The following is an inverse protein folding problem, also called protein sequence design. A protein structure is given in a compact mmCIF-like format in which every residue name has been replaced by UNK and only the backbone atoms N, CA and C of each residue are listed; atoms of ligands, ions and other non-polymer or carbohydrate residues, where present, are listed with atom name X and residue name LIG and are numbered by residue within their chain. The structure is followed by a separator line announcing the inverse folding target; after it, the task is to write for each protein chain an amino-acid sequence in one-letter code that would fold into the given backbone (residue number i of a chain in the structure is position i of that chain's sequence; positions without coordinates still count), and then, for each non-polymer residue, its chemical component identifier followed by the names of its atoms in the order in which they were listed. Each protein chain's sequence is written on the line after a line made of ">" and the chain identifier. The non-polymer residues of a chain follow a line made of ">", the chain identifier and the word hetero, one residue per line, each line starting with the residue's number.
data_IF_303391843439
#
_entry.id   IF_303391843439
#
_cell.length_a   1.000
_cell.length_b   1.000
_cell.length_c   1.000
_cell.angle_alpha   90.00
_cell.angle_beta   90.00
_cell.angle_gamma   90.00
#
_symmetry.space_group_name_H-M   'P 1'
#
loop_
_entity.id
_entity.type
_entity.pdbx_description
1 polymer ?
#
# COMPACT_ATOMS: atom_id res chain seq x y z
N UNK A 1 3.57 -14.20 15.75
CA UNK A 1 2.19 -14.20 15.33
C UNK A 1 1.54 -12.97 14.49
N UNK A 2 1.90 -12.22 13.37
CA UNK A 2 1.41 -11.33 12.84
C UNK A 2 0.28 -11.10 13.44
N UNK A 3 -0.10 -9.52 14.06
CA UNK A 3 -1.67 -9.10 13.71
C UNK A 3 -2.84 -9.67 13.34
N UNK A 4 -2.68 -9.70 11.71
CA UNK A 4 -3.55 -10.25 10.89
C UNK A 4 -3.97 -11.66 11.19
N UNK A 5 -2.85 -12.70 11.46
CA UNK A 5 -3.11 -13.86 11.99
C UNK A 5 -3.36 -14.18 12.75
N UNK A 6 -3.77 -13.13 14.25
CA UNK A 6 -4.02 -13.43 15.32
C UNK A 6 -5.66 -12.91 15.08
N UNK A 7 -5.81 -12.02 13.93
CA UNK A 7 -7.44 -11.50 14.05
C UNK A 7 -8.23 -12.12 13.29
N UNK A 8 -7.55 -13.22 11.92
CA UNK A 8 -8.19 -14.10 11.29
C UNK A 8 -8.36 -15.21 11.45
N UNK A 9 -8.08 -15.57 12.80
CA UNK A 9 -8.60 -16.63 13.65
C UNK A 9 -9.54 -16.81 14.50
N UNK A 10 -10.26 -15.29 14.59
CA UNK A 10 -11.56 -14.79 15.40
C UNK A 10 -12.60 -14.92 14.20
N UNK A 11 -12.48 -15.23 13.07
CA UNK A 11 -13.39 -14.79 12.04
C UNK A 11 -13.77 -16.62 11.69
N UNK A 12 -14.85 -17.06 11.53
CA UNK A 12 -15.29 -18.70 11.31
C UNK A 12 -15.00 -18.67 9.79
N UNK A 13 -15.47 -17.89 8.51
CA UNK A 13 -15.15 -17.75 7.37
C UNK A 13 -14.17 -16.86 6.60
N UNK A 14 -13.46 -17.53 6.08
CA UNK A 14 -12.53 -16.23 5.23
C UNK A 14 -12.30 -17.30 4.03
N UNK A 15 -13.11 -16.63 3.03
CA UNK A 15 -12.97 -17.06 1.80
C UNK A 15 -11.58 -16.82 0.95
N UNK A 16 -10.60 -16.93 1.01
CA UNK A 16 -9.43 -16.74 0.18
C UNK A 16 -9.58 -17.23 -1.84
N UNK A 17 -9.24 -16.22 -2.33
CA UNK A 17 -8.93 -16.70 -3.98
C UNK A 17 -10.30 -16.38 -4.49
N UNK A 18 -11.17 -15.29 -3.96
CA UNK A 18 -12.94 -14.67 -4.01
C UNK A 18 -12.74 -13.60 -4.56
N UNK A 19 -11.74 -13.37 -5.80
CA UNK A 19 -12.09 -11.92 -6.67
C UNK A 19 -13.21 -11.49 -6.76
N UNK A 20 -14.01 -10.29 -6.45
CA UNK A 20 -14.96 -9.60 -6.43
C UNK A 20 -14.85 -9.06 -7.54
N UNK A 21 -15.48 -9.14 -8.51
CA UNK A 21 -15.62 -8.34 -9.58
C UNK A 21 -17.10 -7.37 -9.71
N UNK A 22 -18.12 -7.97 -9.40
CA UNK A 22 -19.64 -6.87 -9.04
C UNK A 22 -20.71 -7.33 -8.17
N UNK A 23 -20.86 -6.43 -8.17
CA UNK A 23 -21.54 -6.02 -6.62
C UNK A 23 -22.99 -5.29 -6.89
N UNK A 24 -24.22 -6.45 -6.98
CA UNK A 24 -25.44 -5.74 -7.65
C UNK A 24 -26.48 -5.24 -6.14
N UNK A 25 -27.31 -4.38 -6.22
CA UNK A 25 -27.54 -4.32 -4.39
C UNK A 25 -28.97 -3.07 -5.01
N UNK A 26 -30.18 -3.59 -4.03
CA UNK A 26 -30.95 -2.64 -3.82
C UNK A 26 -31.37 -2.29 -2.31
N UNK A 27 -33.07 -1.55 -2.30
CA UNK A 27 -33.41 -1.56 -0.95
C UNK A 27 -33.46 -2.42 -0.08
N UNK A 28 -33.10 -4.06 -0.80
CA UNK A 28 -33.50 -5.00 0.20
C UNK A 28 -32.17 -5.87 0.42
N UNK A 29 -31.32 -6.02 -0.48
CA UNK A 29 -30.54 -6.83 -0.41
C UNK A 29 -29.31 -6.41 -1.37
N UNK A 30 -27.76 -7.39 -1.35
CA UNK A 30 -27.00 -7.09 -1.86
C UNK A 30 -26.71 -8.91 -2.28
N UNK A 31 -26.30 -8.47 -3.56
CA UNK A 31 -25.43 -9.71 -4.28
C UNK A 31 -23.98 -9.44 -4.41
N UNK A 32 -23.02 -10.02 -4.58
CA UNK A 32 -21.89 -9.90 -4.42
C UNK A 32 -21.11 -11.30 -5.56
N UNK A 33 -20.79 -10.89 -6.86
CA UNK A 33 -20.17 -12.03 -7.61
C UNK A 33 -19.28 -11.84 -7.85
N UNK A 34 -18.02 -13.11 -8.06
CA UNK A 34 -16.48 -13.19 -8.06
C UNK A 34 -16.10 -13.42 -9.57
N UNK A 35 -14.92 -13.19 -9.66
CA UNK A 35 -14.33 -13.72 -10.91
C UNK A 35 -14.76 -14.92 -11.62
N UNK A 36 -14.95 -15.72 -10.73
CA UNK A 36 -14.73 -17.23 -11.00
C UNK A 36 -16.40 -17.90 -10.81
N UNK A 37 -17.59 -17.07 -10.97
CA UNK A 37 -18.82 -17.00 -10.73
C UNK A 37 -19.31 -17.20 -9.54
N UNK A 38 -18.99 -17.99 -8.37
CA UNK A 38 -19.70 -17.87 -7.09
C UNK A 38 -20.30 -16.82 -7.19
N UNK A 39 -21.83 -16.35 -5.97
CA UNK A 39 -22.60 -15.66 -5.58
C UNK A 39 -23.04 -15.65 -4.30
N UNK A 40 -22.64 -14.56 -3.39
CA UNK A 40 -22.62 -14.20 -2.15
C UNK A 40 -24.16 -13.27 -2.22
N UNK A 41 -25.21 -13.72 -1.15
CA UNK A 41 -26.14 -12.77 -0.87
C UNK A 41 -25.89 -12.42 0.20
N UNK A 42 -26.22 -10.81 0.97
CA UNK A 42 -26.42 -10.21 2.02
C UNK A 42 -27.19 -9.45 2.12
N UNK A 43 -27.66 -8.98 3.32
CA UNK A 43 -28.58 -7.92 3.61
C UNK A 43 -27.64 -6.61 3.69
N UNK A 44 -26.28 -6.59 4.14
CA UNK A 44 -24.94 -5.77 3.34
C UNK A 44 -24.13 -6.04 3.46
N UNK A 45 -23.08 -4.87 2.60
CA UNK A 45 -21.59 -4.87 2.10
C UNK A 45 -21.09 -4.31 3.03
N UNK A 46 -20.08 -4.99 3.52
CA UNK A 46 -19.04 -3.29 3.91
C UNK A 46 -17.37 -3.85 3.26
N UNK A 47 -17.29 -2.66 1.89
CA UNK A 47 -16.09 -2.46 1.22
C UNK A 47 -14.84 -2.15 1.89
N UNK A 48 -13.95 -3.32 1.93
CA UNK A 48 -12.37 -2.38 3.01
C UNK A 48 -11.30 -2.77 1.75
N UNK A 49 -11.64 -2.83 0.36
CA UNK A 49 -10.43 -2.83 -0.79
C UNK A 49 -9.78 -1.54 -0.70
N UNK A 50 -8.67 -1.63 -0.62
CA UNK A 50 -7.75 -0.50 -1.44
C UNK A 50 -8.72 0.55 -2.52
N UNK A 51 -7.96 2.28 -1.80
CA UNK A 51 -8.45 3.28 -2.75
C UNK A 51 -8.25 3.16 -4.08
N UNK A 52 -6.94 2.32 -4.40
CA UNK A 52 -6.51 1.42 -6.01
C UNK A 52 -7.44 0.74 -6.61
N UNK A 53 -7.81 0.05 -6.06
CA UNK A 53 -9.03 -0.88 -6.13
C UNK A 53 -10.04 0.02 -6.87
N UNK A 54 -10.80 0.54 -5.70
CA UNK A 54 -11.61 1.66 -6.53
C UNK A 54 -11.45 2.45 -7.55
N UNK A 55 -10.11 3.41 -8.28
CA UNK A 55 -9.92 3.86 -8.93
C UNK A 55 -9.81 3.61 -10.31
N UNK A 56 -9.25 2.24 -10.18
CA UNK A 56 -8.77 1.14 -11.27
C UNK A 56 -10.60 0.41 -11.45
N UNK A 57 -11.46 0.96 -11.22
CA UNK A 57 -12.93 0.54 -11.45
C UNK A 57 -13.20 -1.03 -11.35
N UNK A 58 -12.23 -1.85 -10.34
CA UNK A 58 -12.20 -3.76 -10.63
C UNK A 58 -13.29 -4.17 -10.11
N UNK A 59 -14.14 -3.44 -9.73
CA UNK A 59 -15.51 -3.88 -9.15
C UNK A 59 -16.79 -3.05 -9.71
N UNK A 60 -17.04 -3.81 -10.73
CA UNK A 60 -18.58 -2.98 -10.90
C UNK A 60 -19.68 -2.99 -10.28
N UNK A 61 -20.36 -1.74 -9.89
CA UNK A 61 -21.50 -1.63 -8.94
C UNK A 61 -23.11 -1.43 -9.98
N UNK A 62 -23.81 -2.38 -9.52
CA UNK A 62 -25.03 -2.31 -10.28
C UNK A 62 -26.31 -2.07 -9.10
N UNK A 63 -26.94 -0.99 -9.24
CA UNK A 63 -26.53 0.67 -9.79
C UNK A 63 -25.48 1.05 -9.32
N UNK A 64 -24.98 2.06 -10.55
CA UNK A 64 -23.79 2.49 -10.52
C UNK A 64 -23.47 3.74 -8.87
N UNK A 65 -22.33 3.21 -8.44
CA UNK A 65 -22.39 4.57 -7.24
C UNK A 65 -22.48 5.88 -7.12
N UNK A 66 -23.42 6.36 -6.69
CA UNK A 66 -23.48 8.13 -6.66
C UNK A 66 -22.35 9.01 -7.15
N UNK A 67 -22.76 10.29 -7.85
CA UNK A 67 -21.67 11.04 -8.46
C UNK A 67 -20.47 11.47 -7.41
N UNK A 68 -21.52 11.90 -6.18
CA UNK A 68 -20.67 12.29 -4.87
C UNK A 68 -19.69 11.72 -4.35
N UNK A 69 -19.85 10.18 -4.66
CA UNK A 69 -18.85 8.76 -4.30
C UNK A 69 -18.07 8.77 -5.37
N UNK A 70 -18.04 8.55 -6.65
CA UNK A 70 -17.31 8.39 -7.75
C UNK A 70 -16.14 9.86 -7.35
N UNK A 71 -17.06 10.86 -7.72
CA UNK A 71 -15.42 11.81 -7.65
C UNK A 71 -14.84 12.11 -6.21
N UNK A 72 -15.11 11.73 -5.21
CA UNK A 72 -14.14 11.53 -4.27
C UNK A 72 -13.33 10.50 -4.37
N UNK A 73 -13.67 9.44 -4.56
CA UNK A 73 -12.64 8.44 -5.28
C UNK A 73 -11.59 9.16 -6.25
N UNK A 74 -12.48 9.60 -7.25
CA UNK A 74 -11.33 9.90 -8.38
C UNK A 74 -10.33 11.17 -7.64
N UNK A 75 -10.90 12.08 -6.82
CA UNK A 75 -10.21 13.62 -6.32
C UNK A 75 -8.99 12.87 -5.23
N UNK A 76 -9.34 12.11 -4.09
CA UNK A 76 -8.75 11.61 -3.50
C UNK A 76 -7.36 10.96 -3.47
N UNK A 77 -5.98 11.04 -3.50
CA UNK A 77 -5.03 11.04 -3.97
C UNK A 77 -4.28 9.83 -3.21
N UNK A 78 -3.63 8.48 -4.08
CA UNK A 78 -2.69 7.87 -3.28
C UNK A 78 -1.19 8.02 -3.76
N UNK A 79 -0.50 7.43 -2.60
CA UNK A 79 0.88 7.47 -3.33
C UNK A 79 1.71 5.78 -3.75
N UNK A 80 2.70 5.94 -5.15
CA UNK A 80 3.56 5.10 -5.28
C UNK A 80 5.03 4.75 -4.07
N UNK A 81 5.06 4.35 -3.47
CA UNK A 81 5.84 3.76 -2.47
C UNK A 81 6.16 2.22 -2.41
N UNK A 82 7.35 2.12 -2.47
CA UNK A 82 8.29 1.02 -3.24
C UNK A 82 9.72 0.67 -1.91
N UNK A 83 10.13 -0.87 -1.34
CA UNK A 83 10.68 -0.98 -0.75
C UNK A 83 11.65 -1.80 -1.41
N UNK A 84 13.03 -1.28 -1.71
CA UNK A 84 13.73 -2.55 -2.01
C UNK A 84 14.83 -3.09 -0.83
N UNK A 85 15.03 -4.76 -0.46
CA UNK A 85 15.26 -5.21 0.92
C UNK A 85 16.30 -5.88 0.43
N UNK A 86 17.90 -5.41 0.83
CA UNK A 86 18.96 -5.93 0.85
C UNK A 86 19.07 -6.83 1.82
N UNK A 87 19.31 -8.02 1.83
CA UNK A 87 20.15 -9.39 2.84
C UNK A 87 21.47 -9.65 2.33
N UNK A 88 21.83 -9.55 3.51
CA UNK A 88 23.45 -10.52 3.40
C UNK A 88 23.66 -11.64 4.52
N UNK A 89 24.80 -12.27 4.51
CA UNK A 89 24.80 -13.08 5.49
C UNK A 89 24.84 -13.05 6.43
N UNK A 90 25.83 -11.84 6.70
CA UNK A 90 26.63 -11.08 7.87
C UNK A 90 26.28 -9.29 8.21
N UNK A 91 25.75 -8.98 9.09
CA UNK A 91 25.51 -7.31 8.93
C UNK A 91 26.53 -6.97 8.98
N UNK A 92 27.68 -5.88 7.60
CA UNK A 92 29.17 -5.47 7.88
C UNK A 92 28.80 -3.88 8.44
N UNK A 93 27.93 -3.15 8.65
CA UNK A 93 27.85 -2.36 9.23
C UNK A 93 27.32 -2.00 10.64
N UNK A 94 27.37 -1.18 11.03
CA UNK A 94 27.30 -0.71 12.68
C UNK A 94 25.50 -1.69 12.96
N UNK A 95 25.48 -2.29 14.11
CA UNK A 95 24.04 -2.65 14.14
C UNK A 95 23.07 -2.41 15.30
N UNK A 96 23.95 -1.31 15.81
CA UNK A 96 23.41 -0.60 17.11
C UNK A 96 22.11 0.36 16.01
N UNK A 97 22.43 1.37 15.19
CA UNK A 97 21.48 2.03 14.39
C UNK A 97 20.53 1.54 14.05
N UNK A 98 19.09 2.58 14.03
CA UNK A 98 18.32 1.86 13.51
C UNK A 98 17.31 2.56 12.15
N UNK A 99 18.53 3.40 11.78
CA UNK A 99 18.50 3.85 10.22
C UNK A 99 19.49 4.75 9.63
N UNK A 100 19.65 5.24 8.10
CA UNK A 100 21.04 5.80 7.86
C UNK A 100 19.99 6.76 6.97
N UNK A 101 20.46 7.91 6.52
CA UNK A 101 20.06 8.91 5.61
C UNK A 101 20.80 9.07 4.96
N UNK A 102 21.18 8.99 3.57
CA UNK A 102 21.86 9.85 2.31
C UNK A 102 21.38 10.91 1.93
N UNK A 103 22.15 11.96 2.01
CA UNK A 103 22.06 13.10 1.61
C UNK A 103 22.43 13.30 0.08
N UNK A 104 21.50 13.71 -0.75
CA UNK A 104 21.24 13.75 -2.22
C UNK A 104 20.79 14.28 -2.64
N UNK A 105 20.81 14.71 -4.43
CA UNK A 105 20.55 15.83 -5.01
C UNK A 105 18.88 15.32 -5.60
N UNK A 106 18.68 14.18 -5.22
CA UNK A 106 17.04 13.40 -5.53
C UNK A 106 16.81 12.41 -4.23
N UNK A 107 15.89 13.25 -3.36
CA UNK A 107 15.39 13.13 -1.92
C UNK A 107 14.59 11.87 -1.98
N UNK A 108 13.97 11.75 -3.34
CA UNK A 108 12.71 10.62 -3.31
C UNK A 108 13.28 9.25 -3.77
N UNK A 109 14.56 8.90 -3.62
CA UNK A 109 15.42 7.80 -4.23
C UNK A 109 16.30 7.46 -3.11
N UNK A 110 16.30 6.44 -1.93
CA UNK A 110 16.82 6.10 -1.20
C UNK A 110 17.71 6.78 -0.40
N UNK A 111 17.01 7.49 0.15
CA UNK A 111 17.38 8.61 1.19
C UNK A 111 17.25 8.30 2.75
N UNK A 112 16.24 7.21 2.93
CA UNK A 112 16.31 6.47 3.88
C UNK A 112 16.44 5.18 3.76
N UNK A 113 16.92 4.70 5.40
CA UNK A 113 17.45 3.44 4.81
C UNK A 113 17.34 2.68 6.70
N UNK A 114 16.68 1.86 6.48
CA UNK A 114 15.87 1.03 7.68
C UNK A 114 16.77 -0.05 8.30
N UNK A 115 17.20 -0.64 9.14
CA UNK A 115 17.96 -1.52 9.63
C UNK A 115 17.00 -2.40 10.31
N UNK A 116 16.92 -3.51 9.63
CA UNK A 116 15.89 -4.41 9.83
C UNK A 116 16.74 -5.36 11.10
N UNK A 117 17.79 -5.73 10.74
CA UNK A 117 18.31 -6.30 12.11
C UNK A 117 17.97 -6.08 13.77
N UNK A 118 17.63 -4.67 13.41
CA UNK A 118 17.21 -4.21 14.79
C UNK A 118 15.88 -5.06 15.24
N UNK A 119 14.85 -5.46 14.57
CA UNK A 119 13.81 -5.93 14.96
C UNK A 119 13.32 -7.14 14.61
N UNK A 120 13.91 -7.45 14.09
CA UNK A 120 14.26 -9.66 13.06
C UNK A 120 15.37 -10.14 13.22
N UNK A 121 16.21 -9.32 13.91
CA UNK A 121 17.70 -10.32 13.67
C UNK A 121 18.13 -10.71 12.46
N UNK A 122 17.42 -10.25 11.36
CA UNK A 122 17.84 -10.63 9.95
C UNK A 122 18.90 -9.60 9.78
N UNK A 123 20.51 -9.64 9.05
CA UNK A 123 21.30 -8.71 8.25
C UNK A 123 20.83 -8.59 7.15
N UNK A 124 19.74 -7.44 7.14
CA UNK A 124 19.34 -6.23 6.13
C UNK A 124 18.61 -5.35 6.03
N UNK A 125 18.88 -4.40 4.96
CA UNK A 125 18.96 -3.16 4.80
C UNK A 125 17.59 -3.11 3.73
N UNK A 126 17.01 -2.19 4.77
CA UNK A 126 15.73 -1.58 3.80
C UNK A 126 15.43 -0.27 2.97
N UNK A 127 15.69 0.22 1.47
CA UNK A 127 15.13 1.39 1.25
C UNK A 127 14.59 1.80 0.83
N UNK A 128 13.98 2.89 0.51
CA UNK A 128 12.61 3.99 -0.23
C UNK A 128 12.69 4.18 -1.35
N UNK A 129 11.58 3.67 -2.22
CA UNK A 129 11.12 5.31 -3.47
C UNK A 129 9.99 5.51 -3.50
N UNK A 130 9.91 6.54 -3.66
CA UNK A 130 8.55 7.73 -4.05
C UNK A 130 8.59 8.08 -5.43
N UNK A 131 7.16 8.25 -6.04
CA UNK A 131 6.92 8.47 -6.80
C UNK A 131 6.86 8.22 -8.44
N UNK A 132 6.30 9.06 -9.37
CA UNK A 132 5.09 7.92 -10.80
C UNK A 132 6.60 7.00 -10.97
N UNK A 133 7.68 7.37 -11.18
CA UNK A 133 8.66 6.75 -12.13
C UNK A 133 9.18 5.18 -11.32
N UNK A 134 9.26 5.17 -10.48
CA UNK A 134 9.03 4.34 -9.48
C UNK A 134 8.87 2.59 -10.12
N UNK A 135 8.27 2.37 -10.36
CA UNK A 135 7.02 1.02 -10.85
C UNK A 135 7.90 0.98 -11.83
N UNK A 136 8.75 2.00 -13.29
CA UNK A 136 9.36 1.57 -13.89
C UNK A 136 11.09 1.56 -13.76
N UNK A 137 11.11 2.12 -12.76
CA UNK A 137 12.68 2.48 -12.70
C UNK A 137 13.24 0.55 -11.49
N UNK A 138 11.98 0.62 -10.80
CA UNK A 138 12.29 -0.99 -10.11
C UNK A 138 11.69 -1.93 -10.65
N UNK A 139 11.74 -1.77 -12.12
CA UNK A 139 11.21 -3.31 -13.17
C UNK A 139 11.91 -4.32 -13.10
N UNK A 140 11.98 -5.52 -13.85
CA UNK A 140 12.93 -5.96 -13.80
C UNK A 140 13.68 -6.29 -14.93
N UNK A 141 13.78 -4.97 -16.15
CA UNK A 141 14.54 -4.82 -17.24
C UNK A 141 15.40 -3.82 -16.91
N UNK A 142 15.40 -3.24 -15.37
CA UNK A 142 16.17 -2.24 -15.25
C UNK A 142 17.33 -2.85 -14.08
N UNK A 143 16.79 -3.74 -14.02
CA UNK A 143 17.24 -4.50 -12.20
C UNK A 143 19.16 -4.65 -12.31
N UNK A 144 19.83 -4.46 -13.36
CA UNK A 144 21.27 -4.28 -13.45
C UNK A 144 21.43 -2.82 -12.76
N UNK A 145 20.74 -2.31 -13.10
CA UNK A 145 21.42 -0.91 -12.99
C UNK A 145 20.85 -0.48 -12.26
N UNK A 146 19.42 -0.73 -11.41
CA UNK A 146 19.66 -0.63 -9.86
C UNK A 146 20.34 -1.23 -9.05
N UNK A 147 20.78 -2.61 -8.96
CA UNK A 147 22.11 -3.32 -8.37
C UNK A 147 23.12 -2.27 -8.02
N UNK A 148 23.71 -1.81 -9.33
CA UNK A 148 24.93 -1.11 -9.53
C UNK A 148 24.55 0.12 -8.34
N UNK A 149 23.53 0.65 -8.87
CA UNK A 149 23.16 2.03 -8.24
C UNK A 149 23.22 1.73 -6.90
N UNK A 150 22.73 0.88 -6.23
CA UNK A 150 22.59 0.26 -4.91
C UNK A 150 23.80 0.21 -4.24
N UNK A 151 24.68 -1.33 -4.64
CA UNK A 151 25.98 -0.72 -4.55
C UNK A 151 26.81 0.42 -4.47
N UNK A 152 27.11 1.10 -5.23
CA UNK A 152 27.54 2.54 -5.04
C UNK A 152 26.65 3.64 -4.49
N UNK A 153 25.31 3.39 -4.10
CA UNK A 153 24.90 4.52 -2.86
C UNK A 153 25.37 3.84 -1.61
N UNK A 154 25.45 2.32 -1.37
CA UNK A 154 25.84 2.05 -0.10
C UNK A 154 27.41 2.17 0.15
N UNK A 155 28.24 2.17 -0.67
CA UNK A 155 29.69 2.36 -0.59
C UNK A 155 29.70 4.35 -0.55
N UNK A 156 29.05 4.53 -0.88
CA UNK A 156 29.29 6.33 -0.73
C UNK A 156 28.80 6.41 0.61
N UNK A 157 27.77 6.01 1.03
CA UNK A 157 27.65 6.26 2.62
C UNK A 157 28.34 5.51 3.71
N UNK A 158 28.86 4.88 3.05
CA UNK A 158 29.52 3.68 4.12
C UNK A 158 31.38 3.42 3.47
N UNK A 159 32.04 4.55 3.06
CA UNK A 159 33.39 4.80 2.49
C UNK A 159 34.47 3.75 3.08
N UNK A 160 34.19 3.13 4.96
CA UNK A 160 34.95 2.49 5.45
C UNK A 160 35.05 1.22 5.33
N UNK A 161 34.00 0.97 4.74
CA UNK A 161 33.50 -0.53 4.77
C UNK A 161 33.54 -1.56 3.11
N UNK A 162 34.29 -2.58 2.84
CA UNK A 162 34.13 -3.32 1.71
C UNK A 162 32.97 -4.07 1.82
N UNK A 163 31.60 -3.48 0.66
CA UNK A 163 30.46 -3.64 0.63
C UNK A 163 30.15 -5.14 0.18
N UNK A 164 29.73 -6.63 0.59
CA UNK A 164 29.78 -7.40 -0.21
C UNK A 164 28.42 -7.45 -0.71
N UNK A 165 28.34 -7.93 -1.99
CA UNK A 165 27.12 -7.81 -2.90
C UNK A 165 26.05 -8.53 -1.84
N UNK A 166 24.76 -8.13 -1.80
CA UNK A 166 23.83 -8.61 -0.97
C UNK A 166 23.31 -10.50 -1.52
N UNK A 167 23.35 -11.32 -0.46
CA UNK A 167 22.56 -12.67 -1.30
C UNK A 167 21.47 -12.55 -1.35
N UNK A 168 20.75 -11.36 -0.97
CA UNK A 168 19.08 -11.78 -2.05
C UNK A 168 18.75 -10.33 -1.64
N UNK A 169 17.94 -9.86 -2.68
CA UNK A 169 17.15 -8.85 -2.74
C UNK A 169 15.72 -9.03 -3.42
N UNK A 170 14.96 -8.10 -2.71
CA UNK A 170 13.91 -8.55 -2.77
C UNK A 170 13.06 -6.49 -3.19
N UNK A 171 12.10 -6.47 -3.95
CA UNK A 171 11.25 -5.48 -4.21
C UNK A 171 10.02 -5.59 -4.29
N UNK A 172 9.21 -4.55 -3.45
CA UNK A 172 7.85 -4.38 -3.62
C UNK A 172 7.56 -3.98 -5.14
N UNK A 173 6.36 -4.01 -5.52
CA UNK A 173 5.68 -3.39 -6.70
C UNK A 173 3.96 -3.33 -6.30
N UNK A 174 3.73 -2.09 -5.45
CA UNK A 174 2.53 -2.19 -4.81
C UNK A 174 2.07 -1.15 -6.03
N UNK A 175 2.14 -0.77 -6.31
CA UNK A 175 1.39 -0.40 -7.78
C UNK A 175 0.48 -1.18 -8.79
N UNK A 176 1.29 -2.44 -9.15
CA UNK A 176 0.90 -3.21 -9.87
C UNK A 176 0.30 -4.03 -9.42
N UNK A 177 0.22 -4.22 -8.00
CA UNK A 177 -0.69 -5.28 -7.35
C UNK A 177 -1.76 -5.27 -7.93
N UNK A 178 -2.31 -6.17 -8.18
CA UNK A 178 -4.25 -6.00 -8.79
C UNK A 178 -4.67 -5.92 -7.56
N UNK A 179 -4.22 -5.92 -6.18
CA UNK A 179 -5.45 -5.66 -5.32
C UNK A 179 -4.77 -4.68 -4.28
N UNK A 180 -3.86 -3.87 -4.53
CA UNK A 180 -3.57 -3.10 -3.85
C UNK A 180 -3.62 -1.49 -5.18
N UNK A 181 -3.17 -1.48 -5.94
CA UNK A 181 -2.98 -0.97 -7.25
C UNK A 181 -2.05 0.39 -6.52
N UNK A 182 -1.39 0.40 -5.68
CA UNK A 182 -0.97 1.35 -4.91
C UNK A 182 -0.76 1.40 -3.20
N UNK A 183 -0.23 2.63 -2.86
CA UNK A 183 0.62 2.28 -1.22
C UNK A 183 -0.84 2.71 -0.84
N UNK A 184 -0.40 3.61 0.06
CA UNK A 184 -1.34 4.74 1.66
C UNK A 184 -2.05 6.08 0.17
N UNK A 185 -3.17 6.62 1.30
CA UNK A 185 -3.69 7.50 0.65
C UNK A 185 -3.27 9.06 1.25
N UNK A 186 -3.48 10.33 -0.04
CA UNK A 186 -2.86 11.30 0.76
C UNK A 186 -3.76 12.66 0.23
N UNK A 187 -3.84 13.67 0.63
CA UNK A 187 -4.91 15.22 0.34
C UNK A 187 -3.97 15.34 -1.14
N UNK A 188 -4.81 15.65 -2.11
CA UNK A 188 -4.30 15.60 -3.34
C UNK A 188 -4.77 17.15 -3.82
N UNK A 189 -4.19 17.82 -4.79
CA UNK A 189 -4.28 19.35 -4.41
C UNK A 189 -6.01 18.90 -5.66
N UNK A 190 -6.49 18.15 -5.86
CA UNK A 190 -7.54 18.03 -6.30
C UNK A 190 -8.66 17.56 -5.27
N UNK A 191 -8.20 17.63 -4.31
CA UNK A 191 -9.09 17.08 -3.19
C UNK A 191 -10.01 17.90 -2.04
N UNK A 192 -11.22 18.22 -2.34
CA UNK A 192 -12.23 18.71 -1.48
C UNK A 192 -12.19 18.07 -0.29
N UNK A 193 -12.26 19.04 1.06
CA UNK A 193 -12.08 19.08 2.59
C UNK A 193 -13.10 18.02 2.71
N UNK A 194 -14.41 17.62 2.35
CA UNK A 194 -15.48 16.33 2.18
C UNK A 194 -14.98 15.51 1.62
N UNK A 195 -14.14 14.94 0.49
CA UNK A 195 -13.55 14.04 -0.29
C UNK A 195 -14.11 12.39 1.26
N UNK A 196 -12.91 12.84 1.93
CA UNK A 196 -12.55 11.48 2.74
C UNK A 196 -14.26 10.95 3.30
N UNK A 197 -14.94 12.16 4.21
CA UNK A 197 -16.51 11.72 4.28
C UNK A 197 -17.28 11.36 2.96
N UNK A 198 -17.33 11.91 2.03
CA UNK A 198 -17.59 11.05 0.92
C UNK A 198 -17.51 9.85 0.51
N UNK A 199 -16.20 9.39 0.95
CA UNK A 199 -15.46 8.41 0.00
C UNK A 199 -15.89 6.98 1.83
N UNK A 200 -16.11 7.70 2.96
CA UNK A 200 -17.06 6.75 4.38
C UNK A 200 -18.33 7.08 4.14
N UNK A 201 -19.43 7.50 3.22
CA UNK A 201 -20.79 7.66 3.39
C UNK A 201 -21.37 6.05 3.17
N UNK A 202 -22.22 5.66 3.47
CA UNK A 202 -22.96 4.85 3.15
C UNK A 202 -23.43 4.53 1.87
N UNK A 203 -23.56 4.04 0.99
CA UNK A 203 -24.47 4.07 -0.31
C UNK A 203 -25.54 2.85 0.31
N UNK A 204 -27.02 3.51 -0.52
CA UNK A 204 -28.29 2.73 -0.31
C UNK A 204 -28.62 2.36 1.44
N UNK A 205 -28.18 3.01 2.27
CA UNK A 205 -27.66 2.73 3.51
C UNK A 205 -27.40 0.54 3.39
N UNK A 206 -26.74 0.12 2.18
CA UNK A 206 -26.18 -1.24 2.11
C UNK A 206 -24.85 -1.56 1.66
N UNK A 207 -24.30 -0.42 1.05
CA UNK A 207 -23.10 -0.49 0.84
C UNK A 207 -21.91 0.08 1.74
N UNK A 208 -21.87 -0.58 2.60
CA UNK A 208 -20.52 0.23 3.72
C UNK A 208 -19.28 0.19 2.71
N UNK A 209 -18.66 1.40 4.06
CA UNK A 209 -16.85 1.68 3.24
C UNK A 209 -16.63 1.25 4.60
N UNK A 210 -15.26 0.89 4.18
CA UNK A 210 -14.04 1.14 5.75
C UNK A 210 -12.84 1.27 4.78
N UNK A 211 -13.03 2.67 4.02
CA UNK A 211 -11.51 2.44 3.20
C UNK A 211 -9.99 3.47 3.83
N UNK A 212 -9.06 3.12 3.97
CA UNK A 212 -7.84 3.62 4.37
C UNK A 212 -8.39 5.03 3.95
N UNK A 213 -8.66 5.76 4.75
CA UNK A 213 -8.64 7.42 5.18
C UNK A 213 -9.26 7.91 5.73
N UNK A 214 -10.10 7.17 6.42
CA UNK A 214 -10.92 7.42 7.50
C UNK A 214 -10.62 8.20 8.69
N UNK A 215 -9.08 8.23 9.33
CA UNK A 215 -8.59 8.36 10.63
C UNK A 215 -7.14 9.63 10.68
N UNK A 216 -6.97 10.15 9.07
CA UNK A 216 -6.16 11.23 9.21
C UNK A 216 -6.93 12.49 9.54
N UNK A 217 -8.18 12.75 9.27
CA UNK A 217 -9.11 13.95 9.99
C UNK A 217 -9.56 13.63 11.55
N UNK A 218 -9.63 12.07 11.66
CA UNK A 218 -10.34 12.34 13.33
C UNK A 218 -9.48 12.67 14.46
N UNK A 219 -7.88 12.33 13.96
CA UNK A 219 -6.91 12.22 14.99
C UNK A 219 -6.49 13.92 15.18
N UNK A 220 -6.35 14.67 14.07
CA UNK A 220 -6.11 16.55 14.10
C UNK A 220 -7.77 16.65 15.28
N UNK A 221 -8.65 16.24 15.09
CA UNK A 221 -9.82 16.99 15.67
C UNK A 221 -9.70 17.09 17.33
N UNK A 222 -8.83 16.26 17.80
CA UNK A 222 -8.54 16.26 19.40
C UNK A 222 -7.41 16.85 19.98
N UNK A 223 -6.59 17.45 18.90
CA UNK A 223 -5.47 18.07 20.33
C UNK A 223 -6.22 19.62 20.12
N UNK A 224 -7.38 19.50 21.03
CA UNK A 224 -7.63 20.94 21.68
C UNK A 224 -7.14 20.51 23.16
N UNK A 225 -5.57 21.02 23.45
CA UNK A 225 -5.34 20.98 24.39
C UNK A 225 -4.24 22.54 24.86
#
# INVERSE_FOLDING_TARGET
>A
MSVTNYLSNKVSHIHLNQIVSKITYNDQSVEVRTRDGHLYHAEYVLLTVPLGVLKRKQIEFSPSLPKWKLDAIDRIGYNIFENVVLLWDRAWWNSTEFYFTRVSSNPMRMSYWVNANKWNDKPALICFFFGKSTPEYLSIQNRSILLAELQQTLQEMFPGFVIPPPSEVHVTNWYEDPFSFGSYSYISTEQNYDDPIYLSEPVHDRILFAVHEEKLFVCSMFTNY
#
